data_IF_942645402315
#
_entry.id   IF_942645402315
#
_cell.length_a   1.000
_cell.length_b   1.000
_cell.length_c   1.000
_cell.angle_alpha   90.00
_cell.angle_beta   90.00
_cell.angle_gamma   90.00
#
_symmetry.space_group_name_H-M   'P 1'
#
loop_
_entity.id
_entity.type
_entity.pdbx_description
1 polymer ?
#
# COMPACT_ATOMS: atom_id res chain seq x y z
N UNK A 1 -14.19 -0.06 -9.08
CA UNK A 1 -13.97 0.41 -8.02
C UNK A 1 -15.36 1.89 -7.55
N UNK A 2 -16.00 1.70 -6.56
CA UNK A 2 -17.01 2.07 -6.54
C UNK A 2 -16.48 2.65 -5.08
N UNK A 3 -16.65 3.89 -5.38
CA UNK A 3 -15.95 4.98 -4.28
C UNK A 3 -16.98 5.05 -2.83
N UNK A 4 -18.13 4.97 -3.37
CA UNK A 4 -18.83 5.00 -2.62
C UNK A 4 -18.60 4.42 -1.14
N UNK A 5 -18.60 3.08 -1.26
CA UNK A 5 -18.31 2.02 -0.24
C UNK A 5 -16.47 2.09 0.53
N UNK A 6 -16.11 3.56 -0.17
CA UNK A 6 -14.34 3.35 0.57
C UNK A 6 -14.21 4.92 0.93
N UNK A 7 -15.18 5.84 1.09
CA UNK A 7 -15.50 7.19 1.47
C UNK A 7 -14.89 7.07 3.05
N UNK A 8 -14.60 6.16 3.98
CA UNK A 8 -14.02 6.98 5.26
C UNK A 8 -12.76 6.72 4.99
N UNK A 9 -12.17 5.66 4.40
CA UNK A 9 -10.80 5.74 4.15
C UNK A 9 -10.20 6.57 2.73
N UNK A 10 -10.74 6.94 2.02
CA UNK A 10 -10.64 7.88 1.14
C UNK A 10 -10.53 9.52 2.06
N UNK A 11 -11.31 9.85 2.59
CA UNK A 11 -11.34 10.82 3.53
C UNK A 11 -10.23 10.87 5.09
N UNK A 12 -10.05 10.15 5.32
CA UNK A 12 -9.18 9.69 6.21
C UNK A 12 -7.50 10.37 6.10
N UNK A 13 -7.68 9.43 4.28
CA UNK A 13 -6.52 9.42 3.84
C UNK A 13 -5.82 9.96 3.02
N UNK A 14 -4.40 10.78 2.07
CA UNK A 14 -4.07 11.75 1.30
C UNK A 14 -3.54 10.51 0.02
N UNK A 15 -3.64 10.41 -1.08
CA UNK A 15 -3.01 9.84 -2.62
C UNK A 15 -1.81 9.99 -2.29
N UNK A 16 -1.37 9.15 -2.14
CA UNK A 16 0.29 9.07 -3.06
C UNK A 16 0.40 8.41 -4.16
N UNK A 17 -0.07 7.49 -4.83
CA UNK A 17 0.79 6.91 -6.08
C UNK A 17 -0.49 6.18 -6.61
N UNK A 18 -0.42 5.68 -7.58
CA UNK A 18 -1.59 4.63 -8.53
C UNK A 18 -0.44 3.99 -9.12
N UNK A 19 -0.89 2.40 -9.17
CA UNK A 19 0.35 1.45 -9.53
C UNK A 19 -0.96 0.13 -9.85
N UNK A 20 -0.94 0.47 -11.70
CA UNK A 20 -2.09 -0.39 -12.07
C UNK A 20 -3.35 0.00 -11.13
N UNK A 21 -3.59 -1.23 -11.16
CA UNK A 21 -4.99 -1.17 -10.59
C UNK A 21 -5.10 -1.07 -8.71
N UNK A 22 -3.88 -0.48 -8.33
CA UNK A 22 -3.68 -0.63 -6.70
C UNK A 22 -3.62 0.68 -7.12
N UNK A 23 -4.31 1.53 -5.72
CA UNK A 23 -3.98 2.53 -5.15
C UNK A 23 -3.17 3.09 -4.16
N UNK A 24 -2.28 3.36 -3.34
CA UNK A 24 -1.43 4.00 -2.69
C UNK A 24 -1.96 5.06 -1.78
N UNK A 25 -2.46 5.27 -0.60
CA UNK A 25 -2.40 5.88 0.12
C UNK A 25 -2.29 5.96 1.64
N UNK A 26 -1.91 7.31 2.21
CA UNK A 26 -1.71 7.53 3.48
C UNK A 26 -2.52 8.36 4.39
N UNK A 27 -2.52 7.71 5.54
CA UNK A 27 -3.75 8.08 7.01
C UNK A 27 -2.74 9.61 7.48
N UNK A 28 -3.97 10.20 7.27
CA UNK A 28 -3.53 11.71 7.79
C UNK A 28 -3.07 11.68 9.28
N UNK A 29 -3.69 10.71 9.78
CA UNK A 29 -4.00 11.28 11.53
C UNK A 29 -2.51 10.77 11.92
N UNK A 30 -2.24 9.29 11.14
CA UNK A 30 -1.30 8.03 11.66
C UNK A 30 0.13 7.75 11.08
N UNK A 31 0.20 8.81 9.68
CA UNK A 31 1.51 8.64 8.22
C UNK A 31 1.15 6.79 8.26
N UNK A 32 0.00 5.89 8.59
CA UNK A 32 0.52 4.89 8.10
C UNK A 32 -0.24 4.68 6.38
N UNK A 33 0.15 3.44 5.91
CA UNK A 33 -0.50 3.33 4.53
C UNK A 33 -1.61 3.04 4.33
N UNK A 34 -2.39 2.78 3.23
CA UNK A 34 -3.05 1.58 2.92
C UNK A 34 -2.97 1.07 1.32
N UNK A 35 -2.90 0.38 0.96
CA UNK A 35 -2.52 0.01 -0.20
C UNK A 35 -4.24 -0.98 -0.75
N UNK A 36 -4.89 -0.33 -1.77
CA UNK A 36 -6.31 -0.84 -2.18
C UNK A 36 -6.70 -1.14 -3.45
N UNK A 37 -7.16 -2.24 -3.70
CA UNK A 37 -7.40 -3.34 -5.29
C UNK A 37 -8.57 -2.23 -5.97
N UNK A 38 -8.60 -3.01 -6.90
CA UNK A 38 -9.76 -2.02 -7.54
C UNK A 38 -11.30 -3.00 -7.56
N UNK A 39 -11.06 -3.77 -6.28
CA UNK A 39 -12.18 -4.61 -5.91
C UNK A 39 -12.41 -4.11 -4.45
N UNK A 40 -11.76 -3.83 -3.95
CA UNK A 40 -11.91 -2.99 -2.77
C UNK A 40 -11.62 -3.99 -1.83
N UNK A 41 -10.45 -4.59 -1.72
CA UNK A 41 -9.38 -5.61 -0.72
C UNK A 41 -8.58 -4.19 -0.32
N UNK A 42 -7.92 -3.71 0.64
CA UNK A 42 -7.03 -3.59 1.15
C UNK A 42 -6.13 -4.32 2.19
N UNK A 43 -5.09 -3.35 1.94
CA UNK A 43 -4.18 -3.75 3.71
C UNK A 43 -3.15 -2.47 3.66
N UNK A 44 -3.62 -2.31 5.47
CA UNK A 44 -2.47 -1.33 6.39
C UNK A 44 -1.78 -1.73 6.22
N UNK A 45 -0.61 -0.73 6.30
CA UNK A 45 0.72 -1.02 6.70
C UNK A 45 1.39 -0.07 7.58
N UNK A 46 1.79 -0.09 8.92
CA UNK A 46 2.11 0.30 10.14
C UNK A 46 3.76 1.54 9.32
N UNK A 47 3.75 2.70 9.62
CA UNK A 47 5.12 3.58 8.87
C UNK A 47 6.05 2.62 9.56
N UNK A 48 6.38 2.51 10.38
CA UNK A 48 7.22 2.03 11.21
C UNK A 48 8.00 0.60 10.39
N UNK A 49 7.07 -0.27 10.27
CA UNK A 49 7.14 -1.44 9.88
C UNK A 49 7.29 -1.80 8.05
N UNK A 50 6.71 -0.65 7.50
CA UNK A 50 6.42 -0.72 6.02
C UNK A 50 7.61 -0.91 5.19
N UNK A 51 8.47 -0.15 5.61
CA UNK A 51 9.97 -0.76 4.61
C UNK A 51 10.48 -2.36 5.00
N UNK A 52 10.20 -2.53 6.55
CA UNK A 52 10.66 -3.99 6.20
C UNK A 52 9.73 -4.99 5.57
N UNK A 53 8.31 -4.68 5.30
CA UNK A 53 7.62 -5.17 4.65
C UNK A 53 7.60 -5.31 2.89
N UNK A 54 7.73 -3.96 2.56
CA UNK A 54 8.35 -4.03 1.61
C UNK A 54 9.83 -4.73 1.15
N UNK A 55 10.24 -4.73 1.92
CA UNK A 55 11.93 -5.59 1.57
C UNK A 55 11.38 -6.96 1.57
N UNK A 56 10.22 -7.56 2.66
CA UNK A 56 10.17 -8.71 2.52
C UNK A 56 10.06 -9.42 0.88
N UNK A 57 8.90 -8.33 0.84
CA UNK A 57 7.93 -8.49 -0.55
C UNK A 57 9.10 -8.68 -1.81
N UNK A 58 10.15 -7.44 -2.22
CA UNK A 58 10.84 -7.17 -2.73
C UNK A 58 12.14 -8.71 -2.84
N UNK A 59 12.27 -9.39 -1.79
CA UNK A 59 13.50 -10.31 -1.74
C UNK A 59 13.04 -11.09 -2.49
N UNK A 60 11.38 -12.00 -2.11
CA UNK A 60 10.70 -12.82 -2.58
C UNK A 60 10.84 -12.80 -4.76
N UNK A 61 10.28 -11.54 -4.79
CA UNK A 61 10.14 -11.31 -6.45
C UNK A 61 11.74 -11.12 -6.89
N UNK A 62 12.83 -10.95 -6.35
CA UNK A 62 14.02 -10.73 -6.77
C UNK A 62 14.51 -11.86 -6.75
N UNK A 63 14.94 -12.34 -8.35
CA UNK A 63 15.77 -13.32 -8.15
C UNK A 63 17.12 -13.14 -7.48
N UNK A 64 17.69 -14.71 -6.56
CA UNK A 64 18.46 -14.89 -6.12
C UNK A 64 19.83 -14.54 -6.96
N UNK A 65 19.84 -14.55 -8.32
CA UNK A 65 20.59 -14.15 -9.43
C UNK A 65 22.33 -13.79 -8.67
N UNK A 66 23.33 -14.24 -7.86
CA UNK A 66 24.58 -13.79 -7.42
C UNK A 66 24.62 -12.25 -7.77
N UNK A 67 24.55 -12.10 -6.10
CA UNK A 67 26.00 -11.39 -6.04
C UNK A 67 26.79 -12.13 -5.86
N UNK A 68 27.48 -12.30 -6.98
CA UNK A 68 29.25 -12.76 -7.12
C UNK A 68 29.78 -11.99 -7.58
#
# INVERSE_FOLDING_TARGET
MNIADISEIVEATELIEQVGEYVIRKFIASDNYVIIDNLGDFIILERDIADQICSVLWNDIAPQEKLN
#
